data_IF_586716875069
#
_entry.id   IF_586716875069
#
_cell.length_a   1.000
_cell.length_b   1.000
_cell.length_c   1.000
_cell.angle_alpha   90.00
_cell.angle_beta   90.00
_cell.angle_gamma   90.00
#
_symmetry.space_group_name_H-M   'P 1'
#
loop_
_entity.id
_entity.type
_entity.pdbx_description
1 polymer ?
#
# COMPACT_ATOMS: atom_id res chain seq x y z
N UNK A 1 20.09 -2.64 -29.59
CA UNK A 1 20.64 -2.15 -28.21
C UNK A 1 19.17 -1.19 -27.81
N UNK A 2 18.19 -1.89 -26.37
CA UNK A 2 17.22 -0.97 -26.53
C UNK A 2 16.11 -1.60 -26.88
N UNK A 3 15.53 -2.19 -26.07
CA UNK A 3 14.11 -2.83 -25.61
C UNK A 3 13.82 -3.33 -24.75
N UNK A 4 14.21 -3.90 -23.50
CA UNK A 4 14.07 -4.59 -22.71
C UNK A 4 12.50 -3.73 -21.85
N UNK A 5 11.49 -4.70 -22.43
CA UNK A 5 10.01 -4.24 -21.46
C UNK A 5 10.64 -4.65 -20.00
N UNK A 6 10.96 -3.64 -19.30
CA UNK A 6 11.13 -4.55 -17.73
C UNK A 6 9.17 -3.95 -17.08
N UNK A 7 8.13 -5.15 -17.58
CA UNK A 7 7.71 -5.42 -17.11
C UNK A 7 7.67 -5.54 -15.50
N UNK A 8 8.53 -4.89 -14.51
CA UNK A 8 9.04 -5.20 -13.52
C UNK A 8 8.78 -3.74 -12.71
N UNK A 9 7.66 -4.20 -11.94
CA UNK A 9 7.77 -2.83 -10.74
C UNK A 9 9.29 -2.91 -9.94
N UNK A 10 9.93 -2.05 -10.42
CA UNK A 10 11.43 -1.78 -10.30
C UNK A 10 11.44 -1.51 -9.05
N UNK A 11 10.32 -0.14 -8.75
CA UNK A 11 10.46 0.45 -7.24
C UNK A 11 9.59 -0.23 -6.77
N UNK A 12 9.71 -1.09 -5.71
CA UNK A 12 9.26 -1.79 -4.84
C UNK A 12 10.07 -1.01 -3.03
N UNK A 13 8.98 -0.41 -1.71
CA UNK A 13 9.19 0.03 -0.80
C UNK A 13 8.92 -1.00 -0.35
N UNK A 14 9.45 -1.16 0.83
CA UNK A 14 9.15 -2.65 1.36
C UNK A 14 9.37 -2.21 2.87
N UNK A 15 8.49 -2.33 4.24
CA UNK A 15 8.97 -2.25 5.66
C UNK A 15 8.27 -3.69 6.16
N UNK A 16 9.11 -3.81 7.26
CA UNK A 16 8.75 -4.55 8.14
C UNK A 16 7.51 -4.01 9.70
N UNK A 17 6.74 -4.18 9.67
CA UNK A 17 6.01 -3.48 10.83
C UNK A 17 5.31 -4.86 11.75
N UNK A 18 5.36 -4.42 13.10
CA UNK A 18 4.55 -4.45 14.22
C UNK A 18 3.57 -3.82 14.41
N UNK A 19 2.23 -3.87 14.54
CA UNK A 19 0.99 -3.28 14.75
C UNK A 19 -0.16 -3.59 14.37
N UNK A 20 -1.53 -3.17 14.35
CA UNK A 20 -2.95 -3.58 13.80
C UNK A 20 -3.08 -2.78 12.46
N UNK A 21 -2.86 -1.46 12.58
CA UNK A 21 -2.88 -0.65 11.47
C UNK A 21 -1.65 0.24 10.94
N UNK A 22 -1.77 0.18 9.07
CA UNK A 22 -0.93 0.39 8.99
C UNK A 22 -1.26 1.98 8.00
N UNK A 23 -0.93 3.01 8.17
CA UNK A 23 -1.43 4.48 7.09
C UNK A 23 -0.08 4.94 6.74
N UNK A 24 -0.37 5.15 5.11
CA UNK A 24 0.81 6.18 4.18
C UNK A 24 0.45 7.38 4.22
N UNK A 25 1.09 8.18 3.97
CA UNK A 25 1.18 9.48 3.15
C UNK A 25 1.87 9.24 1.87
N UNK A 26 0.73 9.61 1.08
CA UNK A 26 1.11 9.17 -0.42
C UNK A 26 1.12 10.20 -0.83
N UNK A 27 1.82 10.73 -2.32
CA UNK A 27 1.67 12.04 -3.21
C UNK A 27 1.77 11.75 -4.51
N UNK A 28 0.75 12.34 -5.80
CA UNK A 28 1.26 12.79 -6.71
C UNK A 28 1.63 14.08 -6.79
N UNK A 29 2.69 14.43 -7.68
CA UNK A 29 2.94 15.62 -7.78
C UNK A 29 2.25 15.99 -9.49
N UNK A 30 1.91 15.41 -9.67
CA UNK A 30 1.52 16.12 -11.20
C UNK A 30 -0.34 16.03 -11.28
N UNK A 31 -0.41 15.65 -9.75
CA UNK A 31 -1.85 15.61 -9.53
C UNK A 31 -2.51 14.10 -10.48
N UNK A 32 -2.15 14.02 -11.26
CA UNK A 32 -2.33 12.49 -12.35
C UNK A 32 -2.57 10.83 -11.53
N UNK A 33 -3.81 10.51 -11.47
CA UNK A 33 -4.32 9.65 -10.89
C UNK A 33 -3.15 8.36 -11.26
N UNK A 34 -2.62 8.00 -10.15
CA UNK A 34 -2.18 6.24 -10.12
C UNK A 34 -2.28 5.35 -9.22
N UNK A 35 -2.06 4.25 -9.77
CA UNK A 35 -1.99 3.09 -8.85
C UNK A 35 -0.95 2.80 -8.27
N UNK A 36 -1.51 2.09 -6.64
CA UNK A 36 -0.03 1.70 -5.61
C UNK A 36 -0.35 1.01 -5.69
N UNK A 37 0.05 -0.72 -5.92
CA UNK A 37 -0.58 -2.11 -5.36
C UNK A 37 0.18 -2.53 -4.08
N UNK A 38 -0.45 -2.79 -3.16
CA UNK A 38 0.22 -3.31 -1.91
C UNK A 38 0.57 -4.70 -1.85
N UNK A 39 1.00 -5.82 -1.04
CA UNK A 39 1.24 -6.27 -0.94
C UNK A 39 1.47 -6.56 0.76
N UNK A 40 1.19 -7.66 1.64
CA UNK A 40 1.84 -7.99 2.88
C UNK A 40 1.54 -9.41 3.12
N UNK A 41 3.42 -9.30 3.32
CA UNK A 41 4.26 -11.34 3.44
C UNK A 41 4.14 -11.64 1.86
N UNK A 42 3.69 -11.09 0.69
CA UNK A 42 4.11 -11.63 -0.79
C UNK A 42 2.24 -11.68 -1.21
N UNK A 43 1.21 -11.66 -0.21
CA UNK A 43 0.04 -11.96 -0.72
C UNK A 43 -0.70 -10.44 -0.65
N UNK A 44 -1.70 -10.69 -1.41
CA UNK A 44 -2.59 -9.70 -1.76
C UNK A 44 -3.47 -9.06 -0.36
N UNK A 45 -4.02 -8.25 0.19
CA UNK A 45 -4.80 -7.66 1.03
C UNK A 45 -6.18 -8.04 0.63
N UNK A 46 -6.82 -8.94 1.76
CA UNK A 46 -8.69 -9.04 1.65
C UNK A 46 -9.35 -8.29 2.76
N UNK A 47 -10.21 -8.20 2.29
CA UNK A 47 -11.85 -7.59 3.04
C UNK A 47 -11.14 -7.68 4.49
N UNK A 48 -10.94 -8.65 5.04
CA UNK A 48 -10.71 -9.11 6.63
C UNK A 48 -9.04 -7.69 6.75
N UNK A 49 -8.12 -7.58 5.97
CA UNK A 49 -7.31 -6.48 6.62
C UNK A 49 -6.71 -5.44 5.72
N UNK A 50 -7.39 -4.63 4.79
CA UNK A 50 -7.74 -4.38 3.95
C UNK A 50 -7.77 -2.69 5.17
N UNK A 51 -7.07 -1.55 4.63
CA UNK A 51 -7.46 -0.65 5.18
C UNK A 51 -8.95 -0.26 4.36
N UNK A 52 -9.63 1.18 4.80
CA UNK A 52 -10.65 1.72 3.94
C UNK A 52 -10.33 2.18 2.80
N UNK A 53 -8.57 2.85 2.51
CA UNK A 53 -8.85 3.62 1.24
C UNK A 53 -8.41 2.35 0.33
N UNK A 54 -7.85 1.17 0.60
CA UNK A 54 -7.98 0.17 -0.18
C UNK A 54 -8.99 -0.48 -1.09
N UNK A 55 -8.63 -0.61 -2.22
CA UNK A 55 -9.75 -1.81 -3.27
C UNK A 55 -9.45 -2.94 -4.07
N UNK A 56 -9.84 -3.82 -3.21
CA UNK A 56 -9.43 -5.27 -3.91
C UNK A 56 -10.03 -5.29 -5.24
N UNK A 57 -9.03 -5.85 -6.54
CA UNK A 57 -9.22 -5.61 -7.79
C UNK A 57 -10.36 -6.53 -8.22
N UNK A 58 -11.11 -6.90 -9.15
CA UNK A 58 -11.64 -8.40 -9.68
C UNK A 58 -10.82 -9.10 -9.75
N UNK A 59 -9.33 -9.39 -10.09
CA UNK A 59 -8.51 -10.50 -10.04
C UNK A 59 -7.69 -10.99 -8.88
N UNK A 60 -8.33 -10.02 -7.84
CA UNK A 60 -7.96 -9.93 -6.16
C UNK A 60 -6.95 -8.95 -6.00
N UNK A 61 -6.17 -8.25 -7.08
CA UNK A 61 -5.29 -7.41 -6.54
C UNK A 61 -5.71 -6.04 -5.45
N UNK A 62 -4.88 -5.82 -4.49
CA UNK A 62 -5.20 -4.90 -3.72
C UNK A 62 -4.33 -4.17 -4.06
N UNK A 63 -4.89 -2.67 -4.14
CA UNK A 63 -4.44 -1.18 -4.44
C UNK A 63 -5.12 0.32 -3.82
N UNK A 64 -4.09 1.05 -3.51
CA UNK A 64 -4.98 2.31 -3.67
C UNK A 64 -4.50 2.86 -4.50
N UNK A 65 -5.58 3.90 -5.01
CA UNK A 65 -5.75 4.97 -6.32
C UNK A 65 -5.02 6.31 -5.67
N UNK A 66 -4.21 6.61 -6.15
CA UNK A 66 -3.38 8.50 -5.61
C UNK A 66 -3.73 9.22 -6.43
N UNK A 67 -4.51 10.31 -6.05
CA UNK A 67 -4.65 11.53 -6.96
C UNK A 67 -4.55 12.53 -6.67
N UNK A 68 -3.99 13.02 -5.25
CA UNK A 68 -3.79 13.78 -4.34
C UNK A 68 -3.07 13.69 -3.15
N UNK A 69 -1.82 14.19 -2.70
CA UNK A 69 -1.03 14.56 -1.49
C UNK A 69 -2.34 14.22 -0.17
N UNK A 70 -2.47 12.80 0.44
CA UNK A 70 -2.72 12.63 1.85
C UNK A 70 -2.62 11.50 2.51
N UNK A 71 -2.81 11.25 3.89
CA UNK A 71 -2.62 10.12 4.56
C UNK A 71 -3.59 8.89 4.24
N UNK A 72 -3.40 7.66 3.45
CA UNK A 72 -4.33 6.14 2.36
C UNK A 72 -4.03 5.55 4.53
N UNK A 73 -5.29 4.84 4.67
CA UNK A 73 -5.60 3.61 5.77
C UNK A 73 -5.06 2.48 4.34
N UNK A 74 -3.80 1.48 4.82
CA UNK A 74 -3.01 0.93 3.91
C UNK A 74 -3.47 -0.88 4.67
N UNK A 75 -3.31 -0.90 5.62
CA UNK A 75 -3.72 -2.05 5.96
C UNK A 75 -4.67 -1.66 7.42
N UNK A 76 -5.43 -2.80 7.92
CA UNK A 76 -6.29 -2.82 9.13
C UNK A 76 -6.62 -3.99 9.77
N UNK A 77 -5.38 -4.92 9.61
CA UNK A 77 -5.82 -5.95 10.56
C UNK A 77 -6.57 -6.23 11.73
N UNK A 78 -7.21 -7.39 11.47
CA UNK A 78 -8.07 -7.85 12.70
C UNK A 78 -7.56 -7.84 13.80
N UNK A 79 -6.10 -8.46 14.06
CA UNK A 79 -5.30 -8.19 15.44
C UNK A 79 -4.23 -7.65 15.37
N UNK A 80 -3.37 -7.25 16.16
CA UNK A 80 -2.23 -6.85 16.19
C UNK A 80 -1.21 -8.12 15.08
N UNK A 81 -0.53 -7.79 14.55
CA UNK A 81 0.30 -8.57 13.58
C UNK A 81 2.07 -8.44 14.32
N UNK A 82 2.91 -9.30 14.27
CA UNK A 82 4.29 -9.12 14.38
C UNK A 82 5.50 -9.17 13.38
N UNK A 83 6.33 -8.31 13.07
CA UNK A 83 7.02 -8.71 11.90
C UNK A 83 6.87 -8.82 10.30
N UNK A 84 5.30 -8.11 10.35
CA UNK A 84 5.01 -8.43 9.02
C UNK A 84 5.79 -7.64 8.24
N UNK A 85 5.59 -7.99 6.67
CA UNK A 85 6.04 -6.94 5.83
C UNK A 85 5.24 -6.54 4.93
N UNK A 86 5.33 -5.11 4.70
CA UNK A 86 3.80 -5.03 3.70
C UNK A 86 5.13 -3.86 2.19
N UNK A 87 4.88 -4.31 1.59
CA UNK A 87 5.34 -3.95 0.26
C UNK A 87 4.12 -3.17 -0.80
N UNK A 88 4.69 -1.71 -1.17
CA UNK A 88 4.20 -0.94 -1.82
C UNK A 88 4.81 -0.60 -3.03
N UNK A 89 4.10 -0.93 -4.34
CA UNK A 89 4.96 -0.72 -6.18
C UNK A 89 3.75 0.13 -6.43
N UNK A 90 4.54 0.83 -7.82
CA UNK A 90 3.87 1.41 -9.07
C UNK A 90 5.08 1.72 -9.95
N UNK A 91 3.85 2.16 -11.08
CA UNK A 91 4.44 2.12 -12.28
C UNK A 91 4.43 3.76 -12.28
N UNK A 92 4.29 4.57 -11.70
CA UNK A 92 4.40 6.02 -12.18
C UNK A 92 5.58 6.46 -11.31
N UNK A 93 5.87 7.39 -12.45
CA UNK A 93 6.79 8.64 -11.42
C UNK A 93 6.34 9.44 -10.80
N UNK A 94 5.09 9.69 -10.52
CA UNK A 94 4.89 10.38 -9.38
C UNK A 94 4.49 9.75 -8.12
N UNK A 95 4.99 8.59 -7.93
CA UNK A 95 5.14 7.82 -6.49
C UNK A 95 6.20 8.26 -5.53
N UNK A 96 5.49 9.44 -4.82
CA UNK A 96 5.76 9.69 -3.61
C UNK A 96 5.13 9.24 -2.25
N UNK A 97 6.08 9.13 -1.73
CA UNK A 97 6.06 8.51 0.32
C UNK A 97 6.46 9.62 1.18
N UNK A 98 5.80 9.99 1.58
CA UNK A 98 6.77 11.16 2.54
C UNK A 98 6.87 10.59 4.52
N UNK A 99 5.60 9.37 4.82
CA UNK A 99 5.51 8.58 5.95
C UNK A 99 4.70 7.19 5.95
N UNK A 100 5.11 6.71 7.02
CA UNK A 100 4.00 5.76 7.55
C UNK A 100 3.72 6.35 9.05
N UNK A 101 2.30 5.73 9.26
CA UNK A 101 1.99 5.80 10.79
C UNK A 101 1.51 4.38 10.58
N UNK A 102 1.45 3.86 12.48
CA UNK A 102 1.44 2.39 12.77
C UNK A 102 0.12 2.68 13.87
N UNK A 103 -0.68 2.19 13.87
CA UNK A 103 -1.95 2.38 14.85
C UNK A 103 -1.62 0.78 15.61
N UNK A 104 -1.47 0.79 16.71
CA UNK A 104 -1.95 -0.47 17.56
C UNK A 104 -3.19 -0.48 18.31
N UNK A 105 -4.46 0.23 18.29
CA UNK A 105 -5.52 0.32 19.30
C UNK A 105 -6.38 -0.87 18.46
N UNK A 106 -6.92 -1.67 19.32
CA UNK A 106 -7.75 -2.54 18.93
C UNK A 106 -9.46 -2.33 19.45
N UNK A 107 -10.41 -1.52 18.06
CA UNK A 107 -11.72 -0.75 18.29
C UNK A 107 -12.08 -1.97 19.25
N UNK A 108 -12.87 -1.25 20.00
CA UNK A 108 -13.53 -1.97 21.02
C UNK A 108 -14.85 -2.09 20.60
N UNK A 109 -15.23 -3.17 20.37
CA UNK A 109 -16.97 -3.91 19.75
C UNK A 109 -17.60 -3.14 20.79
#
# INVERSE_FOLDING_TARGET
RHAKESKNYEEYLTIVYSARSVNAVLTSETGKPYKVRITVDGEFLTEENKGADVTIGPDGESFVLVDKPRLFNIVENPSYVRRARLQMSSNSADFGLFAFTFGVYQKSS
#
